data_IF_908258510110
#
_entry.id   IF_908258510110
#
_cell.length_a   1.000
_cell.length_b   1.000
_cell.length_c   1.000
_cell.angle_alpha   90.00
_cell.angle_beta   90.00
_cell.angle_gamma   90.00
#
_symmetry.space_group_name_H-M   'P 1'
#
loop_
_entity.id
_entity.type
_entity.pdbx_description
1 polymer ?
#
# COMPACT_ATOMS: atom_id res chain seq x y z
N UNK A 1 -0.96 -14.04 -24.19
CA UNK A 1 -0.21 -12.52 -23.83
C UNK A 1 -1.74 -11.17 -24.11
N UNK A 2 -2.45 -10.75 -23.01
CA UNK A 2 -3.17 -9.87 -23.13
C UNK A 2 -3.04 -8.59 -23.84
N UNK A 3 -3.57 -8.00 -24.61
CA UNK A 3 -3.39 -6.73 -25.30
C UNK A 3 -4.20 -6.06 -25.22
N UNK A 4 -5.33 -6.31 -24.87
CA UNK A 4 -6.35 -5.20 -24.10
C UNK A 4 -7.30 -5.92 -22.39
N UNK A 5 -7.37 -5.46 -21.54
CA UNK A 5 -8.08 -5.46 -20.57
C UNK A 5 -9.09 -4.50 -19.86
N UNK A 6 -10.11 -5.16 -19.68
CA UNK A 6 -11.35 -3.90 -19.16
C UNK A 6 -11.41 -3.96 -17.76
N UNK A 7 -11.20 -2.98 -17.40
CA UNK A 7 -11.49 -2.17 -15.90
C UNK A 7 -13.05 -2.21 -15.70
N UNK A 8 -13.30 -2.64 -14.17
CA UNK A 8 -14.33 -2.65 -13.41
C UNK A 8 -14.09 -1.71 -12.20
N UNK A 9 -15.34 -1.62 -11.47
CA UNK A 9 -15.82 -0.77 -10.28
C UNK A 9 -16.92 -1.26 -9.84
N UNK A 10 -16.91 -1.91 -8.99
CA UNK A 10 -18.59 -1.94 -8.20
C UNK A 10 -19.55 -2.85 -9.35
N UNK A 11 -19.28 -3.71 -10.64
CA UNK A 11 -19.52 -4.17 -11.38
C UNK A 11 -20.10 -2.96 -12.63
N UNK A 12 -19.27 -1.68 -12.20
CA UNK A 12 -19.51 -1.21 -13.77
C UNK A 12 -18.47 -0.82 -14.53
N UNK A 13 -18.37 -0.47 -15.64
CA UNK A 13 -16.79 -0.31 -16.51
C UNK A 13 -16.73 1.30 -16.30
N UNK A 14 -14.94 0.83 -16.01
CA UNK A 14 -14.61 2.22 -15.65
C UNK A 14 -14.19 2.55 -16.81
N UNK A 15 -13.59 1.34 -17.93
CA UNK A 15 -12.14 2.01 -19.03
C UNK A 15 -12.19 1.01 -19.45
N UNK A 16 -10.70 0.67 -20.60
CA UNK A 16 -10.33 0.18 -21.23
C UNK A 16 -8.61 0.41 -21.15
N UNK A 17 -7.98 -0.53 -21.05
CA UNK A 17 -6.74 -0.86 -20.96
C UNK A 17 -6.40 -1.33 -22.52
N UNK A 18 -5.28 -1.26 -23.00
CA UNK A 18 -4.93 -1.33 -24.17
C UNK A 18 -3.19 -1.51 -24.50
N UNK A 19 -2.62 -2.68 -24.57
CA UNK A 19 -1.36 -2.73 -25.21
C UNK A 19 -1.03 -2.32 -26.53
N UNK A 20 -0.06 -1.38 -26.97
CA UNK A 20 0.52 -1.12 -28.54
C UNK A 20 0.67 -2.30 -28.81
N UNK A 21 1.29 -2.29 -29.92
CA UNK A 21 2.54 -3.04 -31.06
C UNK A 21 3.92 -2.58 -30.37
N UNK A 22 3.69 -1.54 -29.89
CA UNK A 22 5.16 -0.83 -29.53
C UNK A 22 5.58 -0.94 -28.18
N UNK A 23 4.50 -1.47 -27.16
CA UNK A 23 4.55 -1.85 -25.92
C UNK A 23 3.76 -0.45 -25.02
N UNK A 24 3.59 0.54 -25.58
CA UNK A 24 2.88 1.44 -25.47
C UNK A 24 1.42 1.13 -24.54
N UNK A 25 1.33 1.21 -23.05
CA UNK A 25 -0.25 1.03 -22.65
C UNK A 25 -1.28 2.11 -22.41
N UNK A 26 -2.15 2.23 -23.13
CA UNK A 26 -3.30 3.47 -23.35
C UNK A 26 -4.46 2.92 -22.43
N UNK A 27 -4.94 3.91 -21.88
CA UNK A 27 -6.44 4.00 -21.18
C UNK A 27 -7.23 5.01 -21.85
N UNK A 28 -8.75 4.68 -21.93
CA UNK A 28 -9.98 5.21 -21.78
C UNK A 28 -10.42 4.73 -21.53
N UNK A 29 -11.36 6.10 -20.52
CA UNK A 29 -12.84 5.95 -19.66
C UNK A 29 -13.75 5.54 -20.55
N UNK A 30 -14.96 4.63 -20.04
CA UNK A 30 -15.79 4.18 -20.68
C UNK A 30 -17.35 5.08 -20.68
N UNK A 31 -18.03 5.28 -21.29
CA UNK A 31 -18.88 5.94 -21.23
C UNK A 31 -19.92 6.11 -20.25
N UNK A 32 -20.36 4.72 -19.84
CA UNK A 32 -21.12 5.29 -18.19
C UNK A 32 -20.39 5.92 -17.25
N UNK A 33 -18.61 5.47 -17.06
CA UNK A 33 -18.14 6.18 -15.52
C UNK A 33 -17.84 7.85 -16.13
N UNK A 34 -17.93 7.94 -17.75
CA UNK A 34 -17.78 9.71 -17.71
C UNK A 34 -18.94 10.53 -17.21
N UNK A 35 -20.21 9.80 -17.08
CA UNK A 35 -21.20 10.27 -16.96
C UNK A 35 -21.69 10.38 -15.30
N UNK A 36 -21.25 9.21 -14.65
CA UNK A 36 -21.02 8.88 -13.10
C UNK A 36 -20.42 8.48 -12.42
N UNK A 37 -19.16 8.51 -12.86
CA UNK A 37 -17.89 8.06 -12.33
C UNK A 37 -17.34 9.34 -11.47
N UNK A 38 -15.94 9.25 -11.37
CA UNK A 38 -14.69 9.69 -10.79
C UNK A 38 -13.76 9.80 -11.35
N UNK A 39 -12.54 10.02 -11.07
CA UNK A 39 -11.02 10.21 -11.79
C UNK A 39 -10.20 9.56 -10.96
N UNK A 40 -9.87 8.13 -11.35
CA UNK A 40 -9.41 7.67 -10.44
C UNK A 40 -7.68 7.60 -10.18
N UNK A 41 -7.31 8.51 -10.70
CA UNK A 41 -6.23 9.54 -10.50
C UNK A 41 -6.49 10.73 -11.25
N UNK A 42 -6.69 11.64 -9.55
CA UNK A 42 -6.72 13.39 -10.47
C UNK A 42 -5.79 13.80 -10.63
N UNK A 43 -4.22 13.61 -10.63
CA UNK A 43 -3.27 14.38 -11.26
C UNK A 43 -3.00 13.83 -12.63
N UNK A 44 -3.14 12.53 -12.89
CA UNK A 44 -2.57 11.96 -14.60
C UNK A 44 -3.74 11.01 -15.48
N UNK A 45 -4.97 11.15 -14.37
CA UNK A 45 -6.03 10.24 -15.22
C UNK A 45 -7.78 11.00 -15.21
N UNK A 46 -7.53 12.35 -15.20
CA UNK A 46 -8.59 13.55 -15.30
C UNK A 46 -9.98 12.68 -16.06
N UNK A 47 -10.98 12.80 -15.35
CA UNK A 47 -12.49 12.53 -16.17
C UNK A 47 -12.86 13.35 -17.51
N UNK A 48 -12.27 12.39 -18.86
CA UNK A 48 -12.27 12.78 -19.96
C UNK A 48 -12.58 11.75 -20.95
N UNK A 49 -13.04 11.77 -22.01
CA UNK A 49 -12.82 10.80 -23.16
C UNK A 49 -11.84 11.01 -23.81
N UNK A 50 -10.62 11.32 -23.01
CA UNK A 50 -9.04 11.40 -23.80
C UNK A 50 -8.86 10.02 -24.05
N UNK A 51 -7.71 9.60 -24.97
CA UNK A 51 -7.21 8.39 -24.67
C UNK A 51 -5.59 8.86 -24.05
N UNK A 52 -5.40 8.25 -22.93
CA UNK A 52 -4.04 8.36 -22.15
C UNK A 52 -3.31 7.39 -22.48
N UNK A 53 -1.99 8.00 -22.63
CA UNK A 53 -0.85 7.22 -22.74
C UNK A 53 0.01 6.94 -21.57
N UNK A 54 0.06 5.53 -21.01
CA UNK A 54 1.34 5.95 -19.80
C UNK A 54 2.46 6.08 -20.29
N UNK A 55 3.40 7.33 -19.75
CA UNK A 55 4.60 8.05 -19.63
C UNK A 55 5.48 7.44 -18.57
N UNK A 56 5.22 6.69 -17.48
CA UNK A 56 5.80 6.97 -16.37
C UNK A 56 6.97 5.86 -16.46
N UNK A 57 8.68 5.57 -16.00
CA UNK A 57 9.52 5.09 -16.33
C UNK A 57 9.29 3.65 -15.04
N UNK A 58 8.19 3.88 -13.96
CA UNK A 58 8.35 3.32 -12.93
C UNK A 58 7.82 2.15 -12.54
N UNK A 59 6.62 2.11 -13.11
CA UNK A 59 5.55 1.09 -13.10
C UNK A 59 5.36 0.31 -14.02
N UNK A 60 6.58 -0.23 -15.18
CA UNK A 60 6.61 -1.37 -16.38
C UNK A 60 5.81 -0.71 -17.21
N UNK A 61 5.65 0.54 -17.87
CA UNK A 61 5.02 1.32 -18.68
C UNK A 61 3.53 1.25 -18.47
N UNK A 62 3.08 1.37 -16.76
CA UNK A 62 1.29 1.51 -16.75
C UNK A 62 1.49 2.48 -15.79
N UNK A 63 0.41 2.80 -15.55
CA UNK A 63 -0.38 4.23 -14.88
C UNK A 63 -0.24 3.55 -13.73
N UNK A 64 0.00 4.49 -12.45
CA UNK A 64 0.80 4.47 -11.64
C UNK A 64 -0.71 3.46 -10.27
N UNK A 65 -2.08 4.45 -11.07
CA UNK A 65 -3.28 3.36 -10.31
C UNK A 65 -3.59 2.34 -10.61
N UNK A 66 -3.04 1.53 -11.86
CA UNK A 66 -3.51 0.21 -12.07
C UNK A 66 -2.33 -0.22 -11.33
N UNK A 67 -0.99 0.14 -11.34
CA UNK A 67 0.23 -0.50 -10.72
C UNK A 67 -0.09 -0.53 -9.32
N UNK A 68 -0.67 -0.10 -8.28
CA UNK A 68 -1.25 -0.23 -7.17
C UNK A 68 -1.62 -1.47 -6.88
N UNK A 69 -2.38 -2.14 -8.14
CA UNK A 69 -2.81 -3.93 -8.00
C UNK A 69 -2.03 -4.48 -8.36
N UNK A 70 -0.98 -3.83 -9.07
CA UNK A 70 -0.10 -5.40 -9.78
C UNK A 70 1.01 -5.70 -7.66
N UNK A 71 0.87 -6.91 -7.90
CA UNK A 71 1.74 -7.86 -6.72
C UNK A 71 3.04 -6.93 -6.86
N UNK A 72 3.57 -7.24 -4.99
CA UNK A 72 5.05 -6.53 -5.07
C UNK A 72 5.76 -7.36 -5.08
N UNK A 73 6.85 -7.31 -4.50
CA UNK A 73 8.16 -8.55 -4.47
C UNK A 73 7.95 -10.04 -4.20
N UNK A 74 6.80 -10.35 -2.81
CA UNK A 74 6.41 -11.71 -2.88
C UNK A 74 5.32 -12.16 -3.47
N UNK A 75 4.59 -11.37 -3.93
CA UNK A 75 3.65 -11.56 -5.22
C UNK A 75 3.91 -11.90 -6.21
N UNK A 76 4.75 -11.05 -6.74
CA UNK A 76 5.18 -11.47 -8.15
C UNK A 76 6.16 -12.68 -8.10
N UNK A 77 6.75 -13.16 -6.88
CA UNK A 77 7.41 -14.65 -6.79
C UNK A 77 6.45 -15.64 -6.71
N UNK A 78 5.52 -15.64 -6.10
CA UNK A 78 4.23 -16.33 -5.48
C UNK A 78 3.69 -16.63 -7.35
N UNK A 79 3.36 -15.42 -8.21
CA UNK A 79 3.00 -15.67 -9.23
C UNK A 79 3.95 -16.73 -10.75
N UNK A 80 5.19 -16.17 -10.53
CA UNK A 80 6.15 -16.73 -11.02
C UNK A 80 6.24 -18.16 -10.96
N UNK A 81 6.64 -18.40 -9.33
CA UNK A 81 6.37 -19.75 -9.00
C UNK A 81 5.35 -20.67 -10.03
N UNK A 82 3.98 -20.60 -9.37
CA UNK A 82 2.78 -20.81 -9.54
C UNK A 82 2.57 -21.22 -11.45
N UNK A 83 3.01 -20.11 -12.04
CA UNK A 83 3.02 -20.31 -13.69
C UNK A 83 3.91 -21.42 -14.41
N UNK A 84 5.13 -21.10 -13.43
CA UNK A 84 6.20 -21.87 -13.80
C UNK A 84 6.23 -23.66 -13.42
N UNK A 85 5.17 -23.75 -13.00
CA UNK A 85 4.67 -25.37 -12.15
C UNK A 85 3.36 -25.61 -13.18
N UNK A 86 3.01 -24.87 -13.91
CA UNK A 86 2.01 -25.15 -15.06
C UNK A 86 2.33 -25.70 -16.48
N UNK A 87 4.16 -25.12 -16.21
CA UNK A 87 5.06 -25.14 -17.62
C UNK A 87 4.83 -23.79 -18.38
N UNK A 88 4.43 -22.51 -17.68
CA UNK A 88 4.40 -21.00 -18.47
C UNK A 88 5.65 -20.61 -18.44
N UNK A 89 5.80 -20.39 -19.35
CA UNK A 89 6.91 -19.29 -19.42
C UNK A 89 6.85 -17.92 -19.27
N UNK A 90 7.35 -17.54 -18.12
CA UNK A 90 6.60 -15.77 -17.63
C UNK A 90 7.47 -14.88 -17.70
N UNK A 91 8.61 -14.95 -18.67
CA UNK A 91 9.55 -14.17 -19.39
C UNK A 91 8.49 -12.51 -20.24
N UNK A 92 7.54 -13.62 -21.25
CA UNK A 92 7.14 -12.73 -22.23
C UNK A 92 5.86 -12.01 -21.21
N UNK A 93 5.30 -12.48 -19.91
CA UNK A 93 4.70 -11.43 -19.33
C UNK A 93 4.20 -9.94 -19.18
N UNK A 94 3.24 -9.52 -19.72
CA UNK A 94 2.84 -8.11 -19.91
C UNK A 94 2.70 -7.20 -18.34
N UNK A 95 2.42 -6.31 -18.01
CA UNK A 95 1.59 -5.89 -16.88
C UNK A 95 0.08 -5.76 -17.31
N UNK A 96 -0.26 -6.10 -18.64
CA UNK A 96 -1.44 -6.97 -18.23
C UNK A 96 -2.06 -8.08 -18.30
N UNK A 97 -1.46 -9.05 -18.41
CA UNK A 97 -0.99 -10.35 -18.12
C UNK A 97 -0.90 -10.42 -16.64
N UNK A 98 -0.36 -9.51 -15.86
CA UNK A 98 -0.36 -9.58 -14.74
C UNK A 98 -1.32 -8.88 -13.76
N UNK A 99 -2.35 -7.74 -14.32
CA UNK A 99 -3.28 -7.38 -13.88
C UNK A 99 -4.31 -8.41 -14.04
N UNK A 100 -4.43 -9.33 -14.72
CA UNK A 100 -5.34 -10.45 -15.29
C UNK A 100 -4.93 -11.37 -13.72
N UNK A 101 -4.14 -11.70 -13.77
CA UNK A 101 -3.94 -12.47 -12.57
C UNK A 101 -4.27 -11.47 -11.31
N UNK A 102 -4.36 -10.29 -10.96
CA UNK A 102 -4.52 -9.70 -9.81
C UNK A 102 -5.96 -10.25 -10.22
N UNK A 103 -7.18 -9.66 -11.09
CA UNK A 103 -8.34 -10.11 -11.57
C UNK A 103 -9.55 -8.88 -10.70
N UNK A 104 -9.87 -9.84 -9.38
CA UNK A 104 -10.65 -9.09 -8.83
C UNK A 104 -9.96 -8.97 -7.18
N UNK A 105 -8.85 -9.36 -6.80
CA UNK A 105 -8.24 -9.55 -5.51
C UNK A 105 -7.61 -8.32 -5.25
N UNK A 106 -7.03 -7.52 -6.36
CA UNK A 106 -6.55 -6.15 -5.45
C UNK A 106 -6.89 -5.27 -4.80
N UNK A 107 -5.80 -4.56 -4.58
CA UNK A 107 -6.01 -3.29 -3.23
C UNK A 107 -7.25 -2.41 -3.94
N UNK A 108 -8.00 -1.68 -3.35
CA UNK A 108 -9.17 -0.88 -3.76
C UNK A 108 -9.88 -1.75 -4.45
N UNK A 109 -10.38 -1.04 -5.42
CA UNK A 109 -11.69 -1.03 -5.85
C UNK A 109 -11.71 -1.44 -7.26
N UNK A 110 -10.30 -1.30 -7.89
CA UNK A 110 -10.47 -1.90 -9.34
C UNK A 110 -10.66 -3.03 -10.06
N UNK A 111 -10.92 -3.56 -10.69
CA UNK A 111 -11.30 -4.96 -11.37
C UNK A 111 -10.79 -5.43 -12.78
N UNK A 112 -10.25 -5.84 -12.98
CA UNK A 112 -9.45 -6.87 -14.36
C UNK A 112 -10.15 -7.70 -14.91
N UNK A 113 -10.42 -7.51 -16.22
CA UNK A 113 -11.16 -8.84 -16.84
C UNK A 113 -10.06 -8.88 -18.02
N UNK A 114 -10.07 -9.90 -18.53
CA UNK A 114 -10.49 -11.47 -18.17
C UNK A 114 -9.78 -11.42 -16.74
N UNK A 115 -10.00 -12.30 -15.69
CA UNK A 115 -9.85 -12.46 -14.51
C UNK A 115 -9.25 -13.88 -14.19
N UNK A 116 -8.21 -13.89 -14.43
CA UNK A 116 -7.20 -15.09 -14.28
C UNK A 116 -6.87 -15.47 -12.77
N UNK A 117 -7.59 -14.80 -11.90
CA UNK A 117 -7.13 -14.94 -10.57
C UNK A 117 -7.83 -16.42 -10.20
N UNK A 118 -6.69 -16.93 -9.05
CA UNK A 118 -7.71 -18.60 -8.75
C UNK A 118 -8.82 -18.19 -7.70
N UNK A 119 -10.01 -19.08 -7.83
CA UNK A 119 -10.72 -18.85 -7.14
C UNK A 119 -11.12 -19.98 -6.43
N UNK A 120 -11.74 -19.33 -5.69
CA UNK A 120 -12.23 -20.07 -4.15
C UNK A 120 -12.06 -19.19 -2.82
N UNK A 121 -12.35 -19.38 -2.16
CA UNK A 121 -12.80 -19.26 -0.23
C UNK A 121 -11.62 -19.26 0.25
N UNK A 122 -10.44 -18.99 0.25
CA UNK A 122 -8.99 -19.93 1.01
C UNK A 122 -9.25 -19.08 2.86
N UNK A 123 -9.76 -19.89 3.31
CA UNK A 123 -9.21 -19.68 4.65
C UNK A 123 -8.37 -20.14 5.51
N UNK A 124 -7.74 -19.53 5.89
CA UNK A 124 -6.35 -20.13 7.21
C UNK A 124 -6.64 -20.62 8.39
N UNK A 125 -6.40 -21.89 8.30
CA UNK A 125 -6.98 -22.29 9.99
C UNK A 125 -5.61 -22.60 10.08
N UNK A 126 -4.40 -22.56 9.50
CA UNK A 126 -3.12 -22.85 10.20
C UNK A 126 -2.13 -21.52 9.99
N UNK A 127 -1.89 -20.42 10.46
CA UNK A 127 -1.12 -19.63 10.35
C UNK A 127 0.92 -20.22 10.43
N UNK A 128 1.05 -21.34 11.15
CA UNK A 128 2.13 -21.94 11.41
C UNK A 128 2.54 -22.65 10.09
N UNK A 129 1.69 -23.52 9.19
CA UNK A 129 1.48 -23.95 7.75
C UNK A 129 1.97 -23.19 6.64
N UNK A 130 0.84 -21.93 6.88
CA UNK A 130 1.49 -20.89 5.76
C UNK A 130 2.60 -20.21 5.93
N UNK A 131 3.07 -19.97 7.22
CA UNK A 131 4.32 -19.30 7.53
C UNK A 131 5.69 -20.26 6.93
N UNK A 132 5.57 -21.61 7.26
CA UNK A 132 6.18 -22.51 7.07
C UNK A 132 6.58 -22.79 5.23
N UNK A 133 5.06 -22.77 4.40
CA UNK A 133 5.27 -22.41 3.21
C UNK A 133 5.54 -21.27 2.31
N UNK A 134 5.39 -20.09 3.16
CA UNK A 134 5.93 -18.64 2.56
C UNK A 134 7.58 -18.81 2.99
N UNK A 135 8.46 -19.67 3.81
CA UNK A 135 9.74 -19.52 3.87
C UNK A 135 10.12 -20.67 3.26
N UNK A 136 9.22 -21.88 2.76
CA UNK A 136 10.21 -23.02 1.61
C UNK A 136 10.02 -21.85 0.34
N UNK A 137 8.77 -21.34 -0.21
CA UNK A 137 8.90 -20.33 -1.37
C UNK A 137 10.36 -19.19 -1.00
N UNK A 138 10.19 -18.64 -0.16
CA UNK A 138 11.27 -17.82 0.17
C UNK A 138 12.94 -18.01 -0.62
N UNK A 139 13.21 -19.35 0.46
CA UNK A 139 14.59 -20.54 -0.03
C UNK A 139 14.31 -21.42 -1.00
N UNK A 140 13.65 -21.16 -1.98
CA UNK A 140 13.50 -21.34 -3.58
C UNK A 140 13.23 -23.31 -3.50
N UNK A 141 12.33 -23.57 -2.38
CA UNK A 141 12.05 -24.65 -2.18
C UNK A 141 10.38 -25.33 -2.42
N UNK A 142 10.51 -26.21 -2.63
CA UNK A 142 9.01 -27.00 -2.94
C UNK A 142 7.97 -26.20 -2.13
N UNK A 143 6.69 -26.02 -2.03
CA UNK A 143 5.73 -25.11 -2.01
C UNK A 143 4.64 -26.78 -2.09
N UNK A 144 3.59 -26.86 -0.94
CA UNK A 144 3.18 -28.35 -1.05
C UNK A 144 1.74 -27.57 -1.92
N UNK A 145 0.95 -26.72 -1.87
CA UNK A 145 0.19 -25.37 -2.58
C UNK A 145 0.40 -24.34 -2.87
N UNK A 146 0.72 -24.06 -3.99
CA UNK A 146 1.53 -22.98 -4.35
C UNK A 146 0.12 -21.99 -5.07
N UNK A 147 -1.22 -22.74 -5.36
CA UNK A 147 -2.43 -22.42 -5.56
C UNK A 147 -3.03 -21.57 -4.76
N UNK A 148 -3.50 -22.38 -3.50
CA UNK A 148 -3.94 -21.82 -2.36
C UNK A 148 -2.96 -20.53 -1.50
N UNK A 149 -1.59 -20.80 -1.86
CA UNK A 149 -0.75 -19.45 -1.32
C UNK A 149 -1.06 -18.13 -2.20
N UNK A 150 -0.72 -18.34 -3.58
CA UNK A 150 -1.06 -17.07 -4.46
C UNK A 150 -2.43 -16.49 -4.12
N UNK A 151 -3.58 -17.50 -3.91
CA UNK A 151 -5.09 -17.10 -3.60
C UNK A 151 -4.92 -16.03 -2.69
N UNK A 152 -4.12 -16.57 -1.31
CA UNK A 152 -4.23 -16.08 -0.19
C UNK A 152 -3.53 -14.20 -0.10
N UNK A 153 -2.01 -14.49 -1.01
CA UNK A 153 -1.23 -13.48 -0.91
C UNK A 153 -0.58 -12.33 -1.97
N UNK A 154 -1.15 -12.98 -3.53
CA UNK A 154 -0.14 -13.24 -4.63
C UNK A 154 -0.73 -11.98 -4.85
N UNK A 155 -1.90 -11.19 -4.55
CA UNK A 155 -2.43 -9.96 -4.99
C UNK A 155 -2.02 -8.21 -3.75
N UNK A 156 -1.23 -9.14 -3.01
CA UNK A 156 -1.14 -8.32 -1.61
C UNK A 156 0.69 -7.12 -1.93
N UNK A 157 0.38 -5.91 -1.35
CA UNK A 157 1.40 -4.95 -1.98
C UNK A 157 2.33 -5.52 -0.64
N UNK A 158 3.74 -5.16 -1.22
CA UNK A 158 5.20 -5.20 -0.41
C UNK A 158 5.60 -6.69 -0.47
N UNK A 159 7.50 -6.20 0.58
CA UNK A 159 7.96 -6.92 0.27
C UNK A 159 8.01 -8.07 0.99
N UNK A 160 7.38 -8.19 2.52
CA UNK A 160 7.39 -9.14 2.81
C UNK A 160 6.13 -10.53 2.99
N UNK A 161 6.00 -11.49 3.29
CA UNK A 161 4.74 -12.55 3.27
C UNK A 161 3.86 -12.26 3.88
N UNK A 162 2.71 -11.90 3.28
CA UNK A 162 1.58 -11.71 3.74
C UNK A 162 0.27 -12.40 3.54
N UNK A 163 -0.46 -12.69 3.83
CA UNK A 163 -2.16 -13.10 3.35
C UNK A 163 -3.13 -12.19 3.31
N UNK A 164 -4.38 -12.29 2.21
CA UNK A 164 -5.29 -11.99 2.82
C UNK A 164 -6.54 -12.98 3.57
N UNK A 165 -7.14 -12.39 4.48
CA UNK A 165 -7.87 -13.76 5.47
C UNK A 165 -9.58 -12.83 5.54
N UNK A 166 -10.39 -13.55 6.11
CA UNK A 166 -11.49 -13.30 6.64
C UNK A 166 -11.19 -13.46 8.06
N UNK A 167 -11.22 -12.87 8.95
CA UNK A 167 -11.19 -12.37 10.64
C UNK A 167 -12.19 -11.98 10.93
N UNK A 168 -13.40 -12.44 11.96
CA UNK A 168 -14.02 -11.25 12.70
C UNK A 168 -15.00 -11.45 11.82
N UNK A 169 -15.25 -11.66 10.84
CA UNK A 169 -16.31 -11.48 9.62
C UNK A 169 -16.15 -10.38 8.51
N UNK A 170 -14.49 -9.94 8.52
CA UNK A 170 -13.99 -8.56 7.70
C UNK A 170 -13.07 -9.21 7.24
N UNK A 171 -12.39 -8.24 6.20
CA UNK A 171 -11.30 -9.20 5.54
C UNK A 171 -10.00 -8.23 6.26
N UNK A 172 -8.66 -8.58 6.44
CA UNK A 172 -7.53 -8.30 7.23
C UNK A 172 -6.39 -9.02 6.32
N UNK A 173 -5.70 -8.05 6.88
CA UNK A 173 -3.94 -8.67 5.87
C UNK A 173 -3.61 -9.25 7.04
N UNK A 174 -2.53 -10.80 7.12
CA UNK A 174 -2.03 -11.36 7.81
C UNK A 174 -0.40 -10.93 7.59
N UNK A 175 0.28 -10.81 8.36
CA UNK A 175 1.92 -10.72 7.99
C UNK A 175 2.18 -11.53 8.36
N UNK A 176 3.56 -12.63 7.56
CA UNK A 176 4.38 -13.44 7.83
C UNK A 176 5.92 -12.98 8.05
N UNK A 177 6.69 -13.19 8.53
CA UNK A 177 8.12 -12.94 8.98
C UNK A 177 8.64 -13.59 7.99
N UNK A 178 10.04 -13.17 7.52
CA UNK A 178 10.65 -13.41 6.68
C UNK A 178 12.15 -13.58 7.26
N UNK A 179 13.20 -14.52 7.04
CA UNK A 179 14.24 -14.91 7.46
C UNK A 179 15.25 -13.85 8.05
N UNK A 180 14.89 -12.72 7.51
CA UNK A 180 15.60 -11.36 7.73
C UNK A 180 14.89 -10.91 9.12
N UNK A 181 13.54 -11.12 9.26
CA UNK A 181 13.31 -10.45 10.24
C UNK A 181 13.27 -10.79 11.51
N UNK A 182 13.60 -9.88 12.87
CA UNK A 182 13.61 -10.58 14.19
C UNK A 182 12.68 -11.15 14.48
N UNK A 183 12.72 -12.26 15.65
CA UNK A 183 12.06 -13.03 15.74
C UNK A 183 10.97 -12.54 16.08
N UNK A 184 11.11 -11.27 17.10
CA UNK A 184 9.87 -10.69 17.81
C UNK A 184 8.77 -9.60 16.56
N UNK A 185 8.99 -9.66 15.76
CA UNK A 185 8.61 -8.47 14.48
C UNK A 185 6.94 -8.16 14.35
N UNK A 186 6.35 -9.45 14.74
CA UNK A 186 4.80 -9.23 14.66
C UNK A 186 4.22 -8.51 15.94
N UNK A 187 5.29 -8.60 17.17
CA UNK A 187 4.75 -8.02 18.65
C UNK A 187 5.30 -6.48 18.44
N UNK A 188 6.59 -6.33 17.68
CA UNK A 188 7.06 -4.68 17.22
C UNK A 188 6.01 -4.09 16.42
N UNK A 189 5.58 -4.66 15.18
CA UNK A 189 4.95 -4.06 14.19
C UNK A 189 3.16 -3.85 15.16
N UNK A 190 2.53 -4.57 15.83
CA UNK A 190 1.40 -4.38 16.92
C UNK A 190 1.95 -3.60 17.72
N UNK A 191 2.95 -3.22 18.53
CA UNK A 191 3.54 -2.00 19.52
C UNK A 191 3.42 -0.68 19.04
N UNK A 192 4.09 -0.79 17.88
CA UNK A 192 4.40 0.47 17.09
C UNK A 192 2.83 0.78 16.53
N UNK A 193 2.29 -0.13 15.81
CA UNK A 193 0.80 0.70 15.62
C UNK A 193 0.33 1.20 16.76
N UNK A 194 0.16 0.62 18.01
CA UNK A 194 -0.64 0.80 18.91
C UNK A 194 -0.12 1.60 19.63
N UNK A 195 1.25 2.14 19.55
CA UNK A 195 1.58 3.53 20.32
C UNK A 195 1.40 4.84 19.58
N UNK A 196 1.12 4.68 17.61
CA UNK A 196 0.48 5.52 17.12
C UNK A 196 -0.40 6.09 17.25
N UNK A 197 -1.24 4.94 17.63
CA UNK A 197 -3.20 5.13 17.58
C UNK A 197 -2.60 6.14 18.94
N UNK A 198 -1.82 5.88 20.19
CA UNK A 198 -2.00 6.93 21.35
C UNK A 198 -1.71 8.47 21.25
N UNK A 199 -0.66 8.56 20.29
CA UNK A 199 -0.18 9.74 19.27
C UNK A 199 -1.45 10.49 18.70
N UNK A 200 -2.52 9.94 18.56
CA UNK A 200 -3.16 10.71 18.09
C UNK A 200 -3.36 10.24 16.42
N UNK A 201 -2.87 9.32 15.95
CA UNK A 201 -3.03 8.87 14.73
C UNK A 201 -3.81 8.13 13.81
N UNK A 202 -4.57 8.40 13.44
CA UNK A 202 -5.54 7.19 12.68
C UNK A 202 -5.22 6.00 12.39
N UNK A 203 -5.05 4.55 12.41
CA UNK A 203 -5.01 3.62 12.41
C UNK A 203 -6.01 2.53 11.67
N UNK A 204 -5.80 1.49 11.15
CA UNK A 204 -6.99 0.78 10.83
C UNK A 204 -7.21 -0.43 12.39
N UNK A 205 -8.09 -0.83 12.58
CA UNK A 205 -7.89 -2.55 13.82
C UNK A 205 -7.02 -3.16 13.64
N UNK A 206 -6.57 -3.84 14.49
CA UNK A 206 -5.01 -4.18 14.54
C UNK A 206 -5.43 -5.48 15.95
N UNK A 207 -4.95 -6.46 15.10
CA UNK A 207 -4.82 -7.48 16.27
C UNK A 207 -3.29 -8.55 16.52
N UNK A 208 -3.00 -9.22 17.52
CA UNK A 208 -2.00 -10.17 16.89
C UNK A 208 -2.64 -11.40 17.98
N UNK A 209 -2.53 -12.34 16.90
CA UNK A 209 -2.80 -13.54 17.12
C UNK A 209 -1.61 -14.48 17.58
N UNK A 210 -1.87 -15.19 18.98
CA UNK A 210 -0.80 -16.31 19.21
C UNK A 210 -1.41 -17.82 18.68
N UNK A 211 -0.58 -18.46 18.47
CA UNK A 211 -1.06 -20.15 18.03
C UNK A 211 0.01 -20.85 19.13
N UNK A 212 -0.83 -21.71 18.99
CA UNK A 212 -0.95 -23.11 20.10
C UNK A 212 0.87 -23.34 20.37
N UNK A 213 1.53 -22.99 19.33
CA UNK A 213 2.89 -23.41 19.19
C UNK A 213 3.95 -21.94 20.00
N UNK A 214 3.23 -21.13 20.13
CA UNK A 214 3.93 -20.02 20.57
C UNK A 214 4.03 -18.65 19.77
N UNK A 215 3.93 -19.18 18.76
CA UNK A 215 4.00 -18.15 17.17
C UNK A 215 3.44 -16.80 17.14
N UNK A 216 3.85 -15.64 16.85
CA UNK A 216 2.66 -14.68 16.93
C UNK A 216 2.69 -14.25 15.72
N UNK A 217 1.40 -13.62 15.17
CA UNK A 217 1.03 -13.16 14.13
C UNK A 217 0.18 -11.80 14.33
N UNK A 218 0.78 -10.48 13.18
CA UNK A 218 0.44 -9.68 13.28
C UNK A 218 -1.02 -9.11 12.12
N UNK A 219 -1.91 -8.64 12.43
CA UNK A 219 -3.01 -8.41 11.50
C UNK A 219 -3.42 -7.14 11.73
N UNK A 220 -3.68 -6.67 10.38
CA UNK A 220 -4.19 -5.50 9.88
C UNK A 220 -5.81 -5.29 9.13
N UNK A 221 -6.71 -4.83 9.77
CA UNK A 221 -8.25 -4.69 9.03
C UNK A 221 -7.82 -4.32 7.92
N UNK A 222 -8.61 -4.60 6.43
CA UNK A 222 -8.39 -3.61 5.51
C UNK A 222 -9.05 -2.69 5.63
N UNK A 223 -8.61 -1.11 5.01
CA UNK A 223 -9.53 0.04 5.37
C UNK A 223 -10.02 0.28 4.02
N UNK A 224 -9.60 -0.35 2.72
CA UNK A 224 -10.36 -0.54 1.48
C UNK A 224 -11.54 -1.48 0.92
N UNK A 225 -11.99 -2.15 2.64
CA UNK A 225 -13.18 -2.47 2.68
C UNK A 225 -14.05 -2.06 3.45
N UNK A 226 -15.44 -2.06 3.32
CA UNK A 226 -15.92 -1.52 4.24
C UNK A 226 -17.68 -2.36 4.28
N UNK A 227 -18.01 -2.61 4.95
CA UNK A 227 -19.47 -3.40 4.79
C UNK A 227 -19.23 -4.13 3.97
N UNK A 228 -18.24 -4.95 3.39
CA UNK A 228 -18.30 -6.12 2.19
C UNK A 228 -18.50 -5.30 1.00
N UNK A 229 -17.91 -4.21 0.76
CA UNK A 229 -17.62 -2.88 -0.07
C UNK A 229 -16.17 -2.59 -0.40
N UNK A 230 -16.02 -2.66 -1.81
CA UNK A 230 -14.77 -1.66 -2.13
C UNK A 230 -14.81 -0.71 -2.28
N UNK A 231 -13.45 0.32 -1.84
CA UNK A 231 -13.19 1.29 -1.62
C UNK A 231 -12.47 1.57 -2.55
N UNK A 232 -12.46 2.84 -3.56
CA UNK A 232 -11.29 3.40 -3.92
C UNK A 232 -10.09 4.04 -3.43
N UNK A 233 -8.56 3.11 -3.80
CA UNK A 233 -7.87 3.81 -2.94
C UNK A 233 -6.55 3.86 -3.85
N UNK A 234 -5.77 4.84 -3.71
CA UNK A 234 -4.83 5.20 -4.45
C UNK A 234 -2.95 5.67 -3.44
N UNK A 235 -1.95 5.11 -3.88
CA UNK A 235 -1.07 5.63 -3.23
C UNK A 235 -0.50 6.81 -3.92
N UNK A 236 0.40 7.03 -2.95
CA UNK A 236 0.89 8.64 -2.97
C UNK A 236 1.99 8.35 -4.30
N UNK A 237 2.65 6.51 -4.46
CA UNK A 237 3.23 6.64 -5.73
C UNK A 237 2.73 6.93 -6.78
N UNK A 238 1.20 6.28 -6.92
CA UNK A 238 0.96 6.01 -7.92
C UNK A 238 0.06 7.11 -8.64
N UNK A 239 -0.65 8.24 -7.11
CA UNK A 239 -0.86 9.23 -7.54
C UNK A 239 0.39 10.36 -8.46
N UNK A 240 1.58 10.39 -8.09
CA UNK A 240 2.40 11.28 -8.74
C UNK A 240 2.81 10.67 -9.22
N UNK A 241 3.16 9.04 -9.69
CA UNK A 241 3.74 8.16 -10.51
C UNK A 241 5.32 8.55 -10.36
N UNK A 242 6.17 8.30 -9.21
CA UNK A 242 7.33 8.63 -8.49
C UNK A 242 7.84 7.64 -8.39
N UNK A 243 8.80 7.38 -8.36
CA UNK A 243 9.88 6.19 -7.73
C UNK A 243 9.63 5.86 -6.50
N UNK A 244 9.54 5.04 -6.23
CA UNK A 244 8.92 4.69 -4.30
C UNK A 244 10.09 3.94 -3.91
N UNK A 245 11.49 3.55 -4.84
CA UNK A 245 12.52 2.81 -4.53
C UNK A 245 13.46 3.83 -4.25
N UNK A 246 13.67 4.84 -4.96
CA UNK A 246 14.34 5.98 -4.45
C UNK A 246 13.85 7.24 -3.77
N UNK A 247 14.54 7.69 -2.88
CA UNK A 247 14.42 8.87 -2.32
C UNK A 247 13.58 10.01 -2.86
N UNK A 248 12.57 10.05 -3.34
CA UNK A 248 12.11 11.44 -4.27
C UNK A 248 10.97 12.06 -3.33
N UNK A 249 10.34 12.05 -2.59
CA UNK A 249 9.37 12.90 -1.86
C UNK A 249 10.10 13.33 -0.83
N UNK A 250 9.20 15.04 -0.59
CA UNK A 250 10.15 15.85 0.49
C UNK A 250 8.42 15.76 1.30
N UNK A 251 7.85 15.41 2.48
CA UNK A 251 6.84 15.81 3.54
C UNK A 251 6.17 17.32 3.08
N UNK A 252 6.79 18.48 2.77
CA UNK A 252 6.04 19.65 2.54
C UNK A 252 5.19 19.24 1.44
N UNK A 253 5.78 18.44 0.22
CA UNK A 253 5.23 17.98 -0.93
C UNK A 253 4.00 17.46 -0.52
N UNK A 254 4.35 15.96 0.33
CA UNK A 254 3.36 15.53 0.97
C UNK A 254 1.75 15.99 1.53
N UNK A 255 2.33 16.73 2.66
CA UNK A 255 1.52 17.76 3.09
C UNK A 255 0.55 18.71 2.51
N UNK A 256 1.39 19.72 1.40
CA UNK A 256 0.71 19.93 0.48
C UNK A 256 -0.66 19.41 -0.72
N UNK A 257 -0.15 18.10 -0.87
CA UNK A 257 -0.89 17.23 -1.87
C UNK A 257 -1.77 17.01 -1.00
N UNK A 258 -2.24 16.43 0.06
CA UNK A 258 -2.83 16.16 1.26
C UNK A 258 -3.76 17.32 1.43
N UNK A 259 -3.50 18.29 1.61
CA UNK A 259 -4.64 19.72 1.25
C UNK A 259 -4.90 20.12 -0.24
N UNK A 260 -4.69 19.27 -1.21
CA UNK A 260 -5.22 19.84 -2.14
C UNK A 260 -6.17 18.77 -2.83
N UNK A 261 -5.70 17.48 -2.15
CA UNK A 261 -6.85 16.17 -2.44
C UNK A 261 -7.84 16.32 -1.69
N UNK A 262 -7.74 16.20 -0.29
CA UNK A 262 -8.64 16.18 0.44
C UNK A 262 -9.55 16.98 0.90
N UNK A 263 -8.70 18.72 0.94
CA UNK A 263 -9.50 19.77 1.17
C UNK A 263 -10.00 19.94 2.71
N UNK A 264 -8.88 19.21 3.98
CA UNK A 264 -9.68 18.90 5.21
C UNK A 264 -8.27 18.88 5.80
N UNK A 265 -8.08 20.51 6.90
CA UNK A 265 -7.29 20.46 7.77
C UNK A 265 -6.81 19.32 8.31
N UNK A 266 -7.72 18.57 9.05
CA UNK A 266 -7.82 17.06 10.00
C UNK A 266 -6.51 16.34 9.67
N UNK A 267 -6.85 15.98 8.26
CA UNK A 267 -5.81 15.24 7.34
C UNK A 267 -4.43 15.58 6.61
N UNK A 268 -4.62 17.28 6.78
CA UNK A 268 -3.44 18.03 7.03
C UNK A 268 -2.47 17.73 8.12
N UNK A 269 -2.93 17.92 9.37
CA UNK A 269 -2.53 17.85 10.59
C UNK A 269 -2.02 16.59 11.25
N UNK A 270 -2.68 15.64 10.73
CA UNK A 270 -2.98 14.05 10.38
C UNK A 270 -1.34 13.73 9.60
N UNK A 271 -0.96 14.15 8.45
CA UNK A 271 -0.23 13.64 7.75
C UNK A 271 0.67 14.64 8.20
N UNK A 272 1.02 15.57 9.20
CA UNK A 272 2.33 16.09 9.86
C UNK A 272 2.49 15.47 11.19
N UNK A 273 1.58 14.83 11.77
CA UNK A 273 1.52 14.30 12.96
C UNK A 273 2.55 12.81 12.15
N UNK A 274 1.92 12.24 11.18
CA UNK A 274 2.36 10.84 10.49
C UNK A 274 4.20 11.44 10.50
N UNK A 275 4.30 12.58 9.86
CA UNK A 275 6.06 12.46 9.53
C UNK A 275 6.82 13.09 10.94
N UNK A 276 5.83 13.61 11.88
CA UNK A 276 6.74 13.72 13.14
C UNK A 276 6.86 12.02 14.06
N UNK A 277 5.98 11.52 13.77
CA UNK A 277 5.97 9.93 14.77
C UNK A 277 6.79 9.12 13.31
N UNK A 278 6.77 9.18 12.57
CA UNK A 278 8.36 8.34 11.54
C UNK A 278 9.59 8.52 12.07
N UNK A 279 9.77 10.06 12.33
CA UNK A 279 11.24 10.60 12.63
C UNK A 279 11.01 10.26 13.66
N UNK A 280 10.33 10.50 15.17
CA UNK A 280 10.88 9.85 16.44
C UNK A 280 11.21 8.23 16.41
N UNK A 281 10.18 6.92 15.52
CA UNK A 281 10.71 6.09 15.89
C UNK A 281 11.45 5.55 14.95
N UNK A 282 12.06 6.64 14.14
CA UNK A 282 13.37 5.99 13.14
C UNK A 282 12.87 5.28 11.80
N UNK A 283 11.60 5.17 11.45
CA UNK A 283 11.00 4.77 10.47
C UNK A 283 11.24 5.16 8.64
N UNK A 284 12.57 4.67 8.28
CA UNK A 284 12.94 5.23 7.67
C UNK A 284 12.71 4.63 5.75
N UNK A 285 12.00 3.55 6.40
CA UNK A 285 11.43 3.48 4.86
C UNK A 285 9.89 3.56 4.70
N UNK A 286 9.63 5.05 4.76
CA UNK A 286 8.62 6.03 4.95
C UNK A 286 8.33 6.48 3.60
N UNK A 287 8.56 5.47 2.54
CA UNK A 287 8.17 5.67 0.94
C UNK A 287 7.30 6.03 0.48
N UNK A 288 6.87 6.53 -0.69
CA UNK A 288 5.18 7.17 -1.02
C UNK A 288 4.81 6.04 -1.53
N UNK A 289 4.56 4.89 -1.24
CA UNK A 289 3.58 3.86 -1.28
C UNK A 289 3.02 3.60 0.02
N UNK A 290 3.31 3.70 1.52
CA UNK A 290 3.16 3.92 2.52
C UNK A 290 2.07 5.16 3.05
N UNK A 291 1.59 5.99 1.71
CA UNK A 291 0.64 7.04 2.11
C UNK A 291 -0.05 6.49 0.94
N UNK A 292 -1.40 6.41 1.26
CA UNK A 292 -2.56 6.49 0.44
C UNK A 292 -3.57 7.19 0.96
N UNK A 293 -4.41 7.58 -0.18
CA UNK A 293 -6.01 8.08 -0.56
C UNK A 293 -7.16 7.40 -1.08
N UNK A 294 -8.66 7.44 -0.15
CA UNK A 294 -9.67 6.60 -0.31
C UNK A 294 -10.47 7.91 -0.90
N UNK A 295 -11.34 7.25 -2.32
CA UNK A 295 -12.20 8.24 -2.53
C UNK A 295 -13.45 8.10 -1.86
N UNK A 296 -14.42 8.70 -1.11
CA UNK A 296 -15.26 8.77 -0.52
C UNK A 296 -16.62 8.90 -1.40
N UNK A 297 -17.35 7.85 -1.91
CA UNK A 297 -18.29 8.92 -3.03
C UNK A 297 -19.31 9.49 -2.58
N UNK A 298 -19.97 9.88 -1.30
CA UNK A 298 -20.32 10.53 -0.47
C UNK A 298 -20.73 12.10 -0.62
N UNK A 299 -18.76 12.03 -0.43
CA UNK A 299 -18.45 13.38 -0.32
C UNK A 299 -17.79 13.61 -1.63
N UNK A 300 -17.52 12.96 -2.42
CA UNK A 300 -16.90 12.89 -3.92
C UNK A 300 -15.70 13.84 -4.15
N UNK A 301 -14.92 13.08 -2.30
CA UNK A 301 -13.81 13.95 -2.35
C UNK A 301 -12.87 12.99 -2.05
N UNK A 302 -11.82 12.91 -2.26
CA UNK A 302 -10.21 12.15 -1.32
C UNK A 302 -10.16 11.99 -0.11
N UNK A 303 -10.30 10.96 0.99
CA UNK A 303 -9.93 11.31 2.71
C UNK A 303 -8.34 10.70 2.31
N UNK A 304 -7.40 11.05 3.67
CA UNK A 304 -6.58 10.56 3.43
C UNK A 304 -6.80 9.06 4.55
N UNK A 305 -5.94 7.76 3.95
CA UNK A 305 -6.05 6.78 4.37
C UNK A 305 -6.12 6.47 6.31
N UNK A 306 -6.33 5.74 6.47
CA UNK A 306 -5.89 5.22 7.97
C UNK A 306 -4.36 4.69 7.67
N UNK A 307 -3.29 5.38 8.42
CA UNK A 307 -1.90 5.14 8.66
C UNK A 307 -1.93 3.28 8.41
N UNK A 308 -0.41 3.03 8.21
CA UNK A 308 -0.01 1.53 7.83
C UNK A 308 1.56 1.33 7.56
N UNK A 309 2.45 0.71 8.13
CA UNK A 309 3.63 0.35 8.28
C UNK A 309 4.35 1.47 8.83
N UNK A 310 4.00 1.72 10.09
CA UNK A 310 4.73 2.37 11.32
C UNK A 310 5.15 1.60 12.19
N UNK A 311 6.26 1.07 11.26
CA UNK A 311 7.57 0.41 12.27
C UNK A 311 9.05 0.55 12.06
N UNK A 312 9.89 0.76 13.11
CA UNK A 312 10.98 1.54 12.68
C UNK A 312 11.74 0.33 11.66
N UNK A 313 12.54 1.06 10.72
CA UNK A 313 13.28 0.39 9.78
C UNK A 313 14.27 1.48 9.12
N UNK A 314 15.67 0.23 9.12
CA UNK A 314 16.71 1.16 8.14
C UNK A 314 16.94 0.67 7.03
N UNK A 315 16.44 2.28 6.01
CA UNK A 315 17.16 1.94 4.40
C UNK A 315 18.88 1.64 4.32
N UNK A 316 18.94 1.16 3.24
CA UNK A 316 20.64 1.48 2.78
C UNK A 316 21.36 2.79 2.92
N UNK A 317 20.68 3.09 2.94
CA UNK A 317 22.14 4.70 3.14
C UNK A 317 21.07 5.51 4.17
N UNK A 318 20.62 5.09 5.32
CA UNK A 318 20.48 4.79 6.68
C UNK A 318 19.54 6.88 6.92
N UNK A 319 18.91 6.84 5.90
CA UNK A 319 17.79 8.08 5.51
C UNK A 319 16.46 7.80 5.60
N UNK A 320 15.59 8.62 5.79
CA UNK A 320 14.37 8.68 5.46
C UNK A 320 14.19 8.53 3.78
N UNK A 321 13.50 7.61 3.52
CA UNK A 321 12.74 7.74 2.06
C UNK A 321 11.93 9.01 1.92
N UNK A 322 11.60 9.67 2.85
CA UNK A 322 10.54 10.77 2.27
C UNK A 322 10.90 11.31 3.02
N UNK A 323 11.78 12.76 2.30
CA UNK A 323 12.90 13.64 3.29
C UNK A 323 12.05 14.54 4.06
N UNK A 324 12.58 15.36 5.56
CA UNK A 324 12.00 16.35 6.12
C UNK A 324 12.58 17.53 5.74
N UNK A 325 11.93 18.54 4.96
CA UNK A 325 12.55 20.09 5.11
C UNK A 325 13.96 19.77 4.08
N UNK A 326 13.91 18.80 3.15
CA UNK A 326 15.06 18.47 2.33
C UNK A 326 16.40 17.88 2.54
N UNK A 327 15.87 17.35 4.22
CA UNK A 327 17.07 16.49 4.87
C UNK A 327 16.47 15.23 4.87
N UNK A 328 17.45 13.84 5.00
CA UNK A 328 16.78 12.54 5.17
C UNK A 328 17.49 11.68 6.36
N UNK A 329 18.65 12.65 6.93
CA UNK A 329 19.07 12.01 8.22
C UNK A 329 19.04 13.35 9.10
N UNK A 330 19.65 13.15 10.23
CA UNK A 330 19.78 14.17 11.69
C UNK A 330 18.42 15.36 11.41
N UNK A 331 17.40 14.94 11.16
CA UNK A 331 16.27 15.27 11.17
C UNK A 331 16.04 16.35 13.14
N UNK A 332 15.78 17.52 12.79
CA UNK A 332 15.28 18.24 14.23
C UNK A 332 14.22 18.69 14.57
N UNK A 333 13.60 18.94 15.52
CA UNK A 333 12.40 20.05 15.75
C UNK A 333 12.76 20.93 14.77
N UNK A 334 13.48 21.68 14.14
CA UNK A 334 13.67 22.88 13.92
C UNK A 334 13.41 22.87 12.50
N UNK A 335 13.80 21.64 11.72
CA UNK A 335 13.38 21.23 10.80
C UNK A 335 12.09 20.51 10.36
N UNK A 336 11.36 19.59 11.55
CA UNK A 336 9.55 19.44 11.25
C UNK A 336 8.70 20.65 11.47
N UNK A 337 9.13 21.92 12.07
CA UNK A 337 8.74 23.21 12.16
C UNK A 337 8.79 24.20 11.29
N UNK A 338 9.67 24.02 10.57
CA UNK A 338 10.23 24.49 8.87
C UNK A 338 9.35 23.82 7.95
N UNK A 339 8.94 22.84 8.12
CA UNK A 339 7.77 21.54 7.15
C UNK A 339 6.32 22.64 7.14
N UNK A 340 6.17 22.89 8.75
CA UNK A 340 5.11 23.37 9.35
C UNK A 340 4.63 24.79 8.68
N UNK A 341 5.63 25.66 8.75
CA UNK A 341 5.99 27.00 8.13
C UNK A 341 5.57 26.79 6.72
N UNK A 342 6.20 26.00 5.83
CA UNK A 342 5.64 25.68 4.40
C UNK A 342 4.64 25.59 3.75
N UNK A 343 4.08 24.75 5.01
CA UNK A 343 2.83 23.52 4.66
C UNK A 343 1.62 25.08 5.17
N UNK A 344 2.34 25.99 6.04
CA UNK A 344 0.75 26.95 6.72
C UNK A 344 0.28 26.48 7.57
N UNK A 345 0.86 25.60 8.52
CA UNK A 345 0.26 24.77 9.47
C UNK A 345 0.88 25.79 10.77
N UNK A 346 0.25 26.71 11.37
CA UNK A 346 0.01 27.17 12.92
C UNK A 346 1.19 26.96 13.58
N UNK A 347 2.61 27.49 14.24
CA UNK A 347 3.86 27.04 14.57
C UNK A 347 3.16 26.12 16.03
N UNK A 348 2.06 27.12 16.88
CA UNK A 348 1.88 26.18 18.13
C UNK A 348 0.95 25.13 17.82
N UNK A 349 0.39 25.15 16.93
CA UNK A 349 -0.15 23.59 16.32
C UNK A 349 0.49 22.15 16.16
N UNK A 350 1.82 22.87 15.52
CA UNK A 350 2.71 21.80 15.04
C UNK A 350 3.64 21.83 16.04
N UNK A 351 4.29 22.35 17.36
CA UNK A 351 4.48 22.20 18.45
C UNK A 351 3.61 21.00 19.23
N UNK A 352 2.63 21.52 19.52
CA UNK A 352 1.92 20.53 20.30
C UNK A 352 1.78 19.00 19.98
N UNK A 353 1.67 19.11 18.51
CA UNK A 353 2.34 17.98 17.98
C UNK A 353 3.02 16.98 18.58
N UNK A 354 4.35 17.89 17.99
CA UNK A 354 5.52 17.39 18.27
C UNK A 354 5.91 16.88 19.41
N UNK A 355 5.08 17.74 20.43
CA UNK A 355 5.69 17.92 21.97
C UNK A 355 4.76 16.30 22.78
N UNK A 356 3.52 15.75 22.00
CA UNK A 356 2.72 15.33 22.36
C UNK A 356 3.37 13.66 21.35
N UNK A 357 3.73 13.62 20.65
CA UNK A 357 4.32 12.38 19.79
C UNK A 357 5.70 12.29 20.44
N UNK A 358 6.48 12.63 21.50
CA UNK A 358 7.75 13.20 21.72
C UNK A 358 7.29 11.98 23.30
N UNK A 359 6.37 12.57 23.66
CA UNK A 359 5.98 12.50 25.25
C UNK A 359 5.46 10.61 25.06
N UNK A 360 4.98 10.77 23.44
CA UNK A 360 4.18 9.04 23.46
C UNK A 360 5.42 8.30 23.24
N UNK A 361 6.35 8.55 22.58
CA UNK A 361 7.33 7.86 21.97
C UNK A 361 8.58 7.44 23.07
N UNK A 362 8.60 8.49 23.82
CA UNK A 362 9.55 8.60 24.95
C UNK A 362 9.33 7.35 26.06
N UNK A 363 8.43 7.29 26.55
CA UNK A 363 7.54 6.02 27.02
C UNK A 363 8.11 4.45 26.67
N UNK A 364 8.43 4.35 25.16
CA UNK A 364 8.46 2.92 24.75
C UNK A 364 9.44 2.74 24.79
N UNK A 365 9.70 1.84 25.60
CA UNK A 365 11.38 0.80 25.95
C UNK A 365 11.76 -0.26 24.79
N UNK A 366 10.83 -0.37 24.38
CA UNK A 366 10.74 -1.25 23.22
C UNK A 366 11.57 -0.64 22.04
N UNK A 367 11.59 0.19 22.00
CA UNK A 367 12.53 1.61 20.82
C UNK A 367 13.74 2.02 21.21
N UNK A 368 13.92 1.55 22.55
CA UNK A 368 15.60 1.88 22.63
C UNK A 368 16.20 0.98 22.80
N UNK A 369 16.38 -0.21 22.11
CA UNK A 369 17.48 -1.47 21.83
C UNK A 369 18.30 -1.05 20.53
#
# INVERSE_FOLDING_TARGET
MINKLDVFAAGKPVGTLLLTKDRRVLFQYSEEWLKSGFSINPLKLPLSEEVFVASSPYFRGLFGVFADSLPDSFGELLLERRLRNKGVDTSPLTCLDRLAYVGSSGMGILEYVPDLSPRGDFEIDDFDAVQKECNALLNSKEVEDIDALFALGGSSGGSRPKSLIRYKGEEWIVKFSSRFDPSDIADLEYRCMSLAKQAGISIPDIDLIETKNGHRYYLIKRFDRVAGRKIHMISVAALLETDFLAPSLDYVTLIKLTRILTKDEDDVLEMFRRMVFNVLIDNQDDHAKNFAFLYDESSRSYRLSPAYDLTPGKTYFGEHTTSVNGKGKDIQENDMLAVAKQTRIPISVAKAIIETCIAIVSQADFLRK
#
